data_IF_106743197985
#
_entry.id   IF_106743197985
#
_cell.length_a   1.000
_cell.length_b   1.000
_cell.length_c   1.000
_cell.angle_alpha   90.00
_cell.angle_beta   90.00
_cell.angle_gamma   90.00
#
_symmetry.space_group_name_H-M   'P 1'
#
loop_
_entity.id
_entity.type
_entity.pdbx_description
1 polymer ?
#
# COMPACT_ATOMS: atom_id res chain seq x y z
N UNK A 1 30.02 -25.58 43.06
CA UNK A 1 30.62 -26.34 42.29
C UNK A 1 31.15 -25.14 41.24
N UNK A 2 32.66 -25.57 41.48
CA UNK A 2 33.67 -24.63 41.29
C UNK A 2 34.41 -24.91 40.06
N UNK A 3 33.87 -24.91 38.46
CA UNK A 3 34.72 -24.93 37.59
C UNK A 3 36.38 -24.95 37.46
N UNK A 4 37.10 -25.69 37.22
CA UNK A 4 38.57 -26.04 37.19
C UNK A 4 38.91 -24.74 36.14
N UNK A 5 40.30 -23.71 36.31
CA UNK A 5 40.59 -22.30 35.21
C UNK A 5 40.75 -22.67 34.18
N UNK A 6 40.93 -24.47 34.10
CA UNK A 6 41.42 -25.14 32.86
C UNK A 6 40.42 -25.42 31.95
N UNK A 7 39.21 -25.56 32.45
CA UNK A 7 37.68 -25.51 31.93
C UNK A 7 37.43 -24.59 31.34
N UNK A 8 37.59 -22.90 32.31
CA UNK A 8 36.86 -21.90 31.93
C UNK A 8 37.81 -21.44 30.37
N UNK A 9 39.26 -21.71 30.35
CA UNK A 9 40.17 -21.32 28.98
C UNK A 9 39.13 -22.31 28.15
N UNK A 10 39.00 -23.56 28.27
CA UNK A 10 38.26 -24.79 26.74
C UNK A 10 36.91 -23.82 26.50
N UNK A 11 36.26 -23.58 27.63
CA UNK A 11 34.76 -22.98 26.91
C UNK A 11 35.05 -21.94 26.40
N UNK A 12 35.85 -21.00 26.93
CA UNK A 12 35.77 -19.28 26.47
C UNK A 12 36.45 -19.81 25.04
N UNK A 13 37.36 -20.62 24.74
CA UNK A 13 37.80 -21.05 23.08
C UNK A 13 37.02 -21.39 22.42
N UNK A 14 35.93 -22.34 22.79
CA UNK A 14 35.09 -23.27 21.88
C UNK A 14 34.08 -21.61 21.47
N UNK A 15 33.69 -21.11 23.28
CA UNK A 15 33.44 -19.88 22.60
C UNK A 15 33.76 -18.75 21.43
N UNK A 16 35.29 -18.65 21.49
CA UNK A 16 35.78 -17.74 20.56
C UNK A 16 35.86 -18.40 19.11
N UNK A 17 36.07 -19.46 18.66
CA UNK A 17 35.60 -20.16 17.97
C UNK A 17 34.11 -20.14 16.66
N UNK A 18 33.00 -20.04 18.11
CA UNK A 18 31.64 -20.25 17.08
C UNK A 18 31.31 -18.85 16.97
N UNK A 19 31.65 -17.86 18.10
CA UNK A 19 31.39 -16.16 17.88
C UNK A 19 31.59 -15.91 16.28
N UNK A 20 33.38 -16.56 15.61
CA UNK A 20 33.83 -16.15 14.55
C UNK A 20 33.19 -16.89 13.56
N UNK A 21 32.02 -18.27 13.69
CA UNK A 21 31.94 -18.57 12.41
C UNK A 21 30.27 -17.99 12.55
N UNK A 22 30.12 -17.80 13.61
CA UNK A 22 28.26 -17.12 13.46
C UNK A 22 28.54 -15.40 12.58
N UNK A 23 29.71 -15.01 13.70
CA UNK A 23 29.97 -13.40 12.65
C UNK A 23 29.88 -13.80 11.11
N UNK A 24 30.74 -14.68 10.50
CA UNK A 24 30.97 -14.39 9.22
C UNK A 24 29.89 -15.13 8.61
N UNK A 25 28.77 -15.83 8.90
CA UNK A 25 27.69 -16.42 8.75
C UNK A 25 26.60 -15.37 8.08
N UNK A 26 26.82 -14.48 9.55
CA UNK A 26 25.48 -13.66 9.82
C UNK A 26 26.18 -12.00 9.22
N UNK A 27 26.98 -12.35 8.32
CA UNK A 27 27.69 -10.67 7.71
C UNK A 27 26.62 -10.39 6.18
N UNK A 28 26.15 -11.03 5.66
CA UNK A 28 25.49 -11.34 4.71
C UNK A 28 23.97 -10.93 4.95
N UNK A 29 23.82 -11.00 6.06
CA UNK A 29 22.03 -11.07 6.76
C UNK A 29 22.30 -9.54 6.91
N UNK A 30 23.68 -9.49 8.13
CA UNK A 30 23.67 -7.63 8.93
C UNK A 30 23.58 -6.82 7.75
N UNK A 31 24.37 -6.80 6.13
CA UNK A 31 24.69 -6.05 5.19
C UNK A 31 22.86 -5.66 4.82
N UNK A 32 22.80 -6.86 4.69
CA UNK A 32 20.81 -6.73 3.68
C UNK A 32 20.04 -6.12 4.94
N UNK A 33 20.01 -6.11 6.48
CA UNK A 33 19.63 -5.67 7.13
C UNK A 33 19.37 -4.31 7.29
N UNK A 34 21.31 -4.19 6.80
CA UNK A 34 21.66 -2.77 7.41
C UNK A 34 21.08 -1.72 6.07
N UNK A 35 21.15 -2.69 4.57
CA UNK A 35 21.19 -1.50 3.72
C UNK A 35 19.46 -1.71 3.45
N UNK A 36 18.99 -2.47 3.97
CA UNK A 36 16.81 -1.79 3.56
C UNK A 36 16.81 -1.27 4.53
N UNK A 37 17.30 -1.16 6.09
CA UNK A 37 16.62 -0.54 7.36
C UNK A 37 17.39 0.89 6.75
N UNK A 38 17.90 1.27 6.22
CA UNK A 38 18.95 2.92 5.49
C UNK A 38 17.36 2.98 4.53
N UNK A 39 17.46 2.25 3.87
CA UNK A 39 16.66 2.44 2.50
C UNK A 39 15.10 2.80 3.12
N UNK A 40 14.55 2.39 4.42
CA UNK A 40 13.56 2.16 4.88
C UNK A 40 13.46 3.55 5.79
N UNK A 41 14.38 3.89 6.08
CA UNK A 41 14.63 4.83 6.96
C UNK A 41 14.09 6.24 5.96
N UNK A 42 15.10 6.00 4.83
CA UNK A 42 15.00 6.76 3.65
C UNK A 42 13.60 7.03 2.83
N UNK A 43 12.39 6.35 3.22
CA UNK A 43 11.45 5.85 2.10
C UNK A 43 10.84 7.10 1.54
N UNK A 44 10.38 8.07 1.86
CA UNK A 44 10.40 9.53 1.41
C UNK A 44 11.39 10.50 0.73
N UNK A 45 12.31 10.53 0.69
CA UNK A 45 13.62 10.96 0.21
C UNK A 45 13.74 9.86 -1.24
N UNK A 46 13.79 8.83 -0.49
CA UNK A 46 14.36 7.92 -2.17
C UNK A 46 12.67 7.47 -2.94
N UNK A 47 11.99 7.80 -2.73
CA UNK A 47 10.54 7.82 -2.93
C UNK A 47 10.32 5.95 -3.31
N UNK A 48 10.33 5.60 -2.32
CA UNK A 48 10.08 4.02 -2.31
C UNK A 48 8.60 3.94 -2.53
N UNK A 49 8.03 4.56 -1.75
CA UNK A 49 6.11 4.40 -1.44
C UNK A 49 5.43 5.11 -2.73
N UNK A 50 6.55 5.64 -3.79
CA UNK A 50 5.57 6.05 -4.76
C UNK A 50 6.24 5.33 -6.21
N UNK A 51 7.45 4.52 -5.87
CA UNK A 51 8.23 3.31 -6.97
C UNK A 51 7.21 2.37 -6.83
N UNK A 52 6.92 2.11 -7.93
CA UNK A 52 5.87 0.98 -8.27
C UNK A 52 6.97 -0.14 -9.34
N UNK A 53 6.64 -1.44 -9.06
CA UNK A 53 7.25 -2.61 -10.01
C UNK A 53 6.08 -3.11 -10.34
N UNK A 54 6.60 -3.06 -11.79
CA UNK A 54 6.18 -3.97 -12.68
C UNK A 54 6.79 -4.90 -13.43
N UNK A 55 6.65 -5.77 -12.66
CA UNK A 55 7.71 -6.88 -12.60
C UNK A 55 6.79 -7.77 -12.87
N UNK A 56 5.91 -8.68 -13.67
CA UNK A 56 4.61 -9.65 -13.80
C UNK A 56 4.97 -10.87 -12.62
N UNK A 57 6.64 -11.39 -12.38
CA UNK A 57 6.65 -12.83 -11.96
C UNK A 57 6.20 -12.38 -10.26
N UNK A 58 7.36 -10.89 -9.90
CA UNK A 58 6.86 -10.97 -8.65
C UNK A 58 5.89 -10.54 -7.70
N UNK A 59 4.94 -9.37 -9.02
CA UNK A 59 3.40 -9.61 -8.39
C UNK A 59 2.79 -10.34 -8.49
N UNK A 60 2.98 -11.37 -9.21
CA UNK A 60 2.33 -13.16 -9.02
C UNK A 60 2.53 -13.71 -7.51
N UNK A 61 3.87 -13.62 -7.42
CA UNK A 61 4.77 -14.35 -6.21
C UNK A 61 4.15 -13.64 -5.23
N UNK A 62 3.36 -12.39 -5.25
CA UNK A 62 2.80 -11.51 -4.39
C UNK A 62 1.03 -11.94 -4.20
N UNK A 63 1.07 -12.37 -5.20
CA UNK A 63 -0.40 -12.99 -5.53
C UNK A 63 -1.71 -11.74 -5.40
N UNK A 64 -0.67 -11.38 -6.40
CA UNK A 64 -2.08 -9.80 -7.01
C UNK A 64 -2.84 -10.00 -8.02
N UNK A 65 -4.40 -10.29 -7.55
CA UNK A 65 -5.09 -10.60 -8.70
C UNK A 65 -6.22 -9.41 -8.88
N UNK A 66 -6.61 -9.97 -10.13
CA UNK A 66 -7.55 -8.68 -10.44
C UNK A 66 -8.91 -8.81 -9.49
N UNK A 67 -9.22 -8.02 -8.75
CA UNK A 67 -9.88 -6.85 -7.83
C UNK A 67 -11.13 -7.52 -8.09
N UNK A 68 -12.31 -7.88 -7.54
CA UNK A 68 -13.59 -8.47 -7.72
C UNK A 68 -14.82 -7.23 -7.85
N UNK A 69 -13.78 -5.82 -7.36
CA UNK A 69 -15.07 -4.44 -7.79
C UNK A 69 -14.01 -4.34 -9.30
N UNK A 70 -14.52 -4.26 -10.06
CA UNK A 70 -14.51 -3.18 -11.33
C UNK A 70 -15.88 -2.76 -12.17
N UNK A 71 -15.29 -1.42 -12.75
CA UNK A 71 -16.27 -0.50 -13.89
C UNK A 71 -15.54 -0.11 -14.55
N UNK A 72 -16.01 0.21 -15.21
CA UNK A 72 -15.96 0.94 -16.67
C UNK A 72 -16.71 1.62 -17.09
N UNK A 73 -16.61 3.07 -17.89
CA UNK A 73 -17.81 3.62 -18.06
C UNK A 73 -16.96 4.54 -19.28
N UNK A 74 -17.50 4.22 -20.75
CA UNK A 74 -17.20 5.09 -21.90
C UNK A 74 -17.39 6.32 -21.95
N UNK A 75 -16.82 6.67 -21.68
CA UNK A 75 -17.38 8.56 -22.01
C UNK A 75 -16.51 9.39 -23.73
N UNK A 76 -17.17 10.69 -24.19
CA UNK A 76 -16.92 10.86 -25.52
C UNK A 76 -15.63 11.66 -25.73
N UNK A 77 -14.77 11.68 -24.48
CA UNK A 77 -13.67 12.24 -24.74
C UNK A 77 -12.62 11.52 -23.54
N UNK A 78 -12.68 10.46 -23.62
CA UNK A 78 -12.09 9.48 -22.30
C UNK A 78 -13.02 8.16 -21.83
N UNK A 79 -12.23 7.79 -20.69
CA UNK A 79 -12.80 6.47 -20.15
C UNK A 79 -12.30 6.66 -18.54
N UNK A 80 -13.47 6.20 -17.57
CA UNK A 80 -13.20 6.22 -16.26
C UNK A 80 -13.33 4.21 -16.00
N UNK A 81 -12.28 4.34 -14.82
CA UNK A 81 -11.92 2.63 -14.78
C UNK A 81 -11.79 2.41 -13.22
N UNK A 82 -12.46 1.62 -12.64
CA UNK A 82 -12.33 0.98 -11.42
C UNK A 82 -11.70 -0.54 -11.53
N UNK A 83 -10.53 -0.34 -10.08
CA UNK A 83 -10.30 -1.81 -10.17
C UNK A 83 -9.73 -1.93 -8.86
N UNK A 84 -11.03 -2.46 -8.35
CA UNK A 84 -10.58 -2.73 -6.75
C UNK A 84 -10.71 -1.17 -5.88
N UNK A 85 -10.20 -0.55 -4.78
CA UNK A 85 -9.94 0.61 -4.87
C UNK A 85 -9.46 1.81 -5.76
N UNK A 86 -8.57 1.23 -6.48
CA UNK A 86 -8.12 2.19 -7.92
C UNK A 86 -8.94 2.72 -8.84
N UNK A 87 -9.24 4.44 -8.80
CA UNK A 87 -10.30 4.56 -9.35
C UNK A 87 -9.05 5.57 -10.85
N UNK A 88 -9.74 5.74 -12.06
CA UNK A 88 -9.12 6.50 -12.85
C UNK A 88 -9.72 6.59 -14.10
N UNK A 89 -9.03 8.40 -14.87
CA UNK A 89 -9.76 8.72 -15.51
C UNK A 89 -8.74 8.60 -16.65
N UNK A 90 -8.91 7.66 -17.75
CA UNK A 90 -7.79 7.26 -18.85
C UNK A 90 -6.91 6.62 -17.91
N UNK A 91 -5.80 6.92 -17.83
CA UNK A 91 -4.54 6.10 -17.03
C UNK A 91 -4.03 7.13 -16.42
N UNK A 92 -4.79 8.12 -15.52
CA UNK A 92 -4.59 9.09 -14.62
C UNK A 92 -5.16 8.31 -13.46
N UNK A 93 -4.76 8.17 -12.51
CA UNK A 93 -4.61 7.51 -10.94
C UNK A 93 -5.64 8.82 -10.29
N UNK A 94 -6.87 8.29 -9.88
CA UNK A 94 -7.67 9.97 -8.62
C UNK A 94 -7.61 8.81 -7.79
N UNK A 95 -7.74 9.53 -6.31
CA UNK A 95 -7.94 9.15 -5.02
C UNK A 95 -8.76 7.82 -4.86
N UNK A 96 -8.20 6.90 -4.24
CA UNK A 96 -8.79 5.60 -3.73
C UNK A 96 -10.16 5.87 -3.48
N UNK A 97 -10.98 4.52 -4.03
CA UNK A 97 -12.45 4.82 -3.69
C UNK A 97 -13.25 3.06 -3.34
N UNK A 98 -13.22 3.09 -1.86
CA UNK A 98 -13.43 1.61 -1.63
C UNK A 98 -14.99 1.24 -1.66
N UNK A 99 -15.58 2.20 -2.25
CA UNK A 99 -17.50 1.44 -2.59
C UNK A 99 -16.99 1.36 -4.10
N UNK A 100 -18.01 0.66 -4.62
CA UNK A 100 -17.97 -0.17 -6.04
C UNK A 100 -18.68 0.86 -7.06
N UNK A 101 -18.21 1.59 -8.28
CA UNK A 101 -18.41 2.25 -9.43
C UNK A 101 -19.95 1.99 -9.55
N UNK A 102 -21.00 2.89 -9.88
CA UNK A 102 -22.40 1.94 -10.34
C UNK A 102 -22.45 3.35 -11.47
N UNK A 103 -21.60 3.81 -12.41
CA UNK A 103 -21.63 4.73 -13.27
C UNK A 103 -21.10 5.98 -13.29
N UNK A 104 -21.89 7.16 -13.73
CA UNK A 104 -21.12 8.49 -14.30
C UNK A 104 -22.23 8.95 -15.40
N UNK A 105 -21.83 10.76 -15.24
CA UNK A 105 -23.32 11.53 -16.15
C UNK A 105 -22.06 12.64 -16.70
N UNK A 106 -22.22 12.67 -18.00
CA UNK A 106 -21.39 14.09 -18.87
C UNK A 106 -22.37 15.12 -18.57
N UNK A 107 -22.27 16.07 -17.88
CA UNK A 107 -22.50 18.12 -17.61
C UNK A 107 -22.23 18.60 -18.45
N UNK A 108 -22.78 19.65 -18.77
CA UNK A 108 -22.06 20.63 -19.71
C UNK A 108 -20.84 20.86 -19.48
N UNK A 109 -20.57 21.07 -18.01
CA UNK A 109 -19.19 22.14 -17.83
C UNK A 109 -18.40 20.39 -16.75
N UNK A 110 -18.81 19.66 -16.03
CA UNK A 110 -17.85 18.38 -15.70
C UNK A 110 -18.63 17.41 -16.02
N UNK A 111 -17.44 16.38 -15.37
CA UNK A 111 -18.59 14.50 -15.67
C UNK A 111 -18.31 14.44 -13.61
N UNK A 112 -19.61 13.53 -13.37
CA UNK A 112 -20.22 13.14 -12.84
C UNK A 112 -19.75 11.74 -12.61
N UNK A 113 -19.03 11.01 -11.52
CA UNK A 113 -18.30 9.66 -11.71
C UNK A 113 -18.96 8.76 -9.93
N UNK A 114 -20.20 8.21 -10.15
CA UNK A 114 -21.28 8.05 -9.43
C UNK A 114 -20.66 6.50 -8.49
N UNK A 115 -20.32 6.25 -7.27
CA UNK A 115 -20.07 5.10 -6.38
C UNK A 115 -20.74 5.48 -5.32
N UNK A 116 -21.15 4.22 -4.81
CA UNK A 116 -21.99 3.56 -3.69
C UNK A 116 -22.48 4.65 -2.54
N UNK A 117 -20.88 5.13 -2.28
CA UNK A 117 -20.94 6.42 -1.20
C UNK A 117 -20.44 7.64 -1.32
N UNK A 118 -19.94 8.38 -2.58
CA UNK A 118 -19.24 9.05 -3.52
C UNK A 118 -19.79 9.68 -4.71
N UNK A 119 -19.91 10.68 -4.83
CA UNK A 119 -19.64 11.31 -6.33
C UNK A 119 -18.79 11.80 -6.56
N UNK A 120 -17.71 11.85 -7.63
CA UNK A 120 -16.16 12.42 -7.96
C UNK A 120 -17.01 13.14 -9.04
N UNK A 121 -16.84 15.08 -8.94
CA UNK A 121 -16.93 15.92 -9.59
C UNK A 121 -15.31 15.85 -10.78
N UNK A 122 -15.63 15.37 -11.55
CA UNK A 122 -14.61 15.87 -12.37
C UNK A 122 -14.32 16.74 -14.04
N UNK A 123 -13.64 17.65 -14.17
CA UNK A 123 -13.64 18.16 -15.19
C UNK A 123 -13.54 17.61 -16.20
N UNK A 124 -13.59 18.06 -17.80
CA UNK A 124 -13.44 17.50 -19.05
C UNK A 124 -11.52 17.08 -19.24
N UNK A 125 -10.76 17.70 -18.62
CA UNK A 125 -9.41 17.18 -18.65
C UNK A 125 -9.21 15.74 -17.61
N UNK A 126 -9.85 15.23 -16.81
CA UNK A 126 -9.73 14.38 -15.72
C UNK A 126 -9.97 14.99 -14.79
N UNK A 127 -9.35 16.49 -14.17
CA UNK A 127 -8.71 16.86 -12.84
C UNK A 127 -10.26 16.80 -12.45
N UNK A 128 -10.05 16.31 -10.92
CA UNK A 128 -10.66 16.21 -9.31
C UNK A 128 -10.99 17.63 -9.28
N UNK A 129 -12.14 17.92 -9.27
CA UNK A 129 -13.03 19.23 -8.88
C UNK A 129 -13.14 18.73 -7.65
N UNK A 130 -14.37 18.06 -7.23
CA UNK A 130 -14.67 17.84 -5.99
C UNK A 130 -15.27 16.48 -5.71
N UNK A 131 -14.77 16.23 -4.48
CA UNK A 131 -15.75 14.95 -3.99
C UNK A 131 -16.86 15.02 -3.21
N UNK A 132 -17.57 14.37 -3.45
CA UNK A 132 -19.30 14.55 -2.29
C UNK A 132 -19.23 13.55 -1.58
N UNK A 133 -19.02 13.15 -0.72
CA UNK A 133 -20.10 12.18 -0.05
C UNK A 133 -20.81 12.71 1.28
N UNK A 134 -21.33 11.78 2.35
CA UNK A 134 -22.34 11.84 3.31
C UNK A 134 -22.03 12.97 4.23
N UNK A 135 -20.67 13.45 4.56
CA UNK A 135 -20.70 14.56 5.72
C UNK A 135 -21.02 16.17 4.74
N UNK A 136 -20.93 15.84 3.21
CA UNK A 136 -21.63 17.11 2.43
C UNK A 136 -22.99 17.04 2.06
N UNK A 137 -23.91 16.06 2.96
CA UNK A 137 -25.60 16.14 2.38
C UNK A 137 -25.58 14.91 1.68
N UNK A 138 -24.69 14.45 0.93
CA UNK A 138 -24.97 13.52 -0.26
C UNK A 138 -26.14 11.75 0.35
N UNK A 139 -27.08 11.41 0.19
CA UNK A 139 -28.06 11.02 0.27
C UNK A 139 -26.82 9.53 -0.17
N UNK A 140 -27.13 8.52 0.58
CA UNK A 140 -25.95 7.28 0.49
C UNK A 140 -26.79 6.21 1.59
N UNK A 141 -26.80 5.15 0.47
CA UNK A 141 -26.18 4.43 -0.32
C UNK A 141 -26.57 4.52 -1.60
N UNK A 142 -25.70 5.32 -2.41
CA UNK A 142 -26.62 5.34 -3.95
C UNK A 142 -26.45 3.98 -4.80
N UNK A 143 -28.00 3.40 -5.35
CA UNK A 143 -27.93 2.31 -5.64
C UNK A 143 -27.61 2.51 -7.92
N UNK A 144 -27.86 4.09 -7.78
CA UNK A 144 -27.97 3.94 -9.39
C UNK A 144 -27.89 5.76 -9.71
N UNK A 145 -27.14 5.47 -10.42
CA UNK A 145 -27.08 7.38 -11.10
C UNK A 145 -26.80 7.20 -12.58
N UNK A 146 -27.96 8.32 -12.85
CA UNK A 146 -28.21 8.67 -14.10
C UNK A 146 -29.07 10.13 -14.71
N UNK A 147 -30.36 10.18 -15.66
CA UNK A 147 -30.54 11.05 -15.49
C UNK A 147 -32.39 10.81 -15.44
N UNK A 148 -32.61 12.14 -14.76
CA UNK A 148 -34.34 11.63 -14.76
C UNK A 148 -34.89 13.17 -16.18
N UNK A 149 -36.04 12.79 -16.61
CA UNK A 149 -36.60 14.13 -17.56
C UNK A 149 -37.81 14.17 -16.42
N UNK A 150 -37.82 16.02 -16.31
CA UNK A 150 -38.53 16.78 -15.29
C UNK A 150 -40.40 17.13 -16.34
N UNK A 151 -40.92 17.00 -15.60
CA UNK A 151 -41.95 17.65 -16.30
C UNK A 151 -42.32 19.03 -17.61
N UNK A 152 -40.81 19.43 -17.57
CA UNK A 152 -40.75 20.38 -18.75
C UNK A 152 -39.45 20.11 -19.40
N UNK A 153 -39.40 18.57 -19.24
CA UNK A 153 -37.92 18.33 -20.41
C UNK A 153 -36.96 18.26 -19.98
N UNK A 154 -36.93 18.95 -19.53
CA UNK A 154 -35.40 19.09 -18.99
C UNK A 154 -35.07 17.93 -18.48
N UNK A 155 -33.40 17.50 -18.92
CA UNK A 155 -32.90 16.82 -18.32
C UNK A 155 -31.35 16.84 -17.03
N UNK A 156 -32.47 16.13 -15.94
CA UNK A 156 -31.61 16.31 -14.81
C UNK A 156 -30.76 15.53 -14.18
N UNK A 157 -29.37 15.06 -14.10
CA UNK A 157 -28.77 14.50 -13.35
C UNK A 157 -29.52 13.88 -11.70
N UNK A 158 -29.67 12.74 -11.74
CA UNK A 158 -30.51 11.87 -10.43
C UNK A 158 -29.86 10.77 -9.95
N UNK A 159 -30.01 10.49 -8.76
CA UNK A 159 -29.50 9.69 -7.90
C UNK A 159 -30.42 8.77 -7.23
N UNK A 160 -30.48 7.74 -7.52
CA UNK A 160 -31.52 6.70 -6.37
C UNK A 160 -30.46 6.10 -5.08
N UNK A 161 -31.41 6.40 -4.07
CA UNK A 161 -31.25 5.82 -2.48
C UNK A 161 -32.19 5.09 -2.61
N UNK A 162 -31.90 3.73 -1.93
CA UNK A 162 -33.20 3.42 -0.85
C UNK A 162 -34.68 3.57 -2.36
N UNK A 163 -34.66 3.00 -3.20
CA UNK A 163 -35.98 3.30 -4.24
C UNK A 163 -36.71 4.93 -4.15
N UNK A 164 -35.86 5.88 -3.81
CA UNK A 164 -36.32 6.90 -3.79
C UNK A 164 -35.17 7.51 -4.49
N UNK A 165 -35.94 8.62 -5.58
CA UNK A 165 -34.77 9.72 -6.54
C UNK A 165 -34.97 10.83 -6.04
N UNK A 166 -33.46 11.54 -5.96
CA UNK A 166 -32.91 12.82 -5.60
C UNK A 166 -32.43 13.05 -6.36
N UNK A 167 -32.39 14.86 -6.56
CA UNK A 167 -32.47 15.48 -7.44
C UNK A 167 -31.17 16.47 -7.27
N UNK A 168 -30.54 16.67 -7.39
CA UNK A 168 -29.88 18.25 -6.71
C UNK A 168 -30.01 19.41 -8.72
N UNK A 169 -30.40 20.63 -7.70
CA UNK A 169 -30.69 21.48 -8.36
C UNK A 169 -29.94 23.26 -8.22
N UNK A 170 -29.21 22.82 -6.97
CA UNK A 170 -28.12 24.20 -6.94
C UNK A 170 -26.91 24.01 -7.18
N UNK A 171 -26.16 23.11 -8.12
CA UNK A 171 -25.07 22.57 -8.16
C UNK A 171 -24.61 21.81 -7.10
N UNK A 172 -25.30 20.68 -6.18
CA UNK A 172 -24.68 19.80 -5.73
C UNK A 172 -24.58 19.97 -4.15
N UNK A 173 -25.43 21.28 -4.03
CA UNK A 173 -25.37 21.44 -2.78
C UNK A 173 -26.56 21.22 -1.35
N UNK A 174 -27.63 20.79 -2.18
CA UNK A 174 -28.77 20.59 -1.61
C UNK A 174 -29.69 19.17 -2.52
N UNK A 175 -29.79 18.01 -2.13
CA UNK A 175 -30.44 17.01 -2.31
C UNK A 175 -31.79 16.89 -2.08
N UNK A 176 -32.88 16.96 -3.11
CA UNK A 176 -34.27 16.74 -3.01
C UNK A 176 -34.48 15.50 -3.69
N UNK A 177 -35.88 14.75 -2.95
CA UNK A 177 -36.66 13.59 -3.28
C UNK A 177 -37.44 14.29 -4.47
N UNK A 178 -37.25 13.65 -5.69
CA UNK A 178 -38.27 14.23 -6.73
C UNK A 178 -38.84 12.93 -7.29
N UNK A 179 -40.29 12.86 -8.03
CA UNK A 179 -41.08 12.25 -8.70
C UNK A 179 -40.74 11.57 -9.65
N UNK A 180 -40.08 10.21 -10.58
CA UNK A 180 -40.13 9.77 -11.44
C UNK A 180 -40.55 9.80 -12.17
N UNK A 181 -40.66 10.26 -13.55
CA UNK A 181 -41.39 8.91 -14.32
C UNK A 181 -40.66 8.39 -15.66
N UNK A 182 -39.22 8.93 -15.76
CA UNK A 182 -38.52 8.29 -16.97
C UNK A 182 -37.20 8.07 -16.22
N UNK A 183 -36.35 7.51 -15.93
CA UNK A 183 -34.95 7.36 -15.44
C UNK A 183 -34.25 6.00 -16.16
N UNK A 184 -32.91 7.05 -16.92
CA UNK A 184 -32.48 5.93 -18.02
C UNK A 184 -30.87 6.37 -16.90
N UNK A 185 -30.60 4.62 -16.28
CA UNK A 185 -29.14 4.80 -15.68
C UNK A 185 -28.12 4.32 -16.61
N UNK A 186 -27.01 5.03 -16.28
CA UNK A 186 -25.78 4.75 -16.81
C UNK A 186 -25.40 3.19 -16.80
N UNK A 187 -24.96 2.21 -18.09
CA UNK A 187 -24.65 1.12 -17.84
C UNK A 187 -23.46 1.02 -17.84
N UNK A 188 -22.53 0.33 -16.52
CA UNK A 188 -21.01 0.12 -16.47
C UNK A 188 -21.01 -0.85 -17.66
N UNK A 189 -20.48 -0.76 -18.77
CA UNK A 189 -19.70 -1.69 -19.82
C UNK A 189 -18.43 -2.20 -18.83
N UNK A 190 -18.06 -3.31 -19.05
CA UNK A 190 -16.82 -3.91 -18.89
C UNK A 190 -16.56 -4.39 -20.24
N UNK A 191 -15.52 -3.74 -20.73
CA UNK A 191 -15.06 -3.94 -22.31
C UNK A 191 -14.04 -5.21 -22.03
N UNK A 192 -14.05 -6.39 -22.26
CA UNK A 192 -13.50 -7.77 -22.13
C UNK A 192 -12.30 -8.17 -22.85
N UNK A 193 -11.66 -7.12 -23.40
CA UNK A 193 -9.90 -6.57 -24.60
C UNK A 193 -9.59 -5.43 -23.83
N UNK A 194 -10.32 -4.28 -22.89
CA UNK A 194 -9.55 -3.68 -22.07
C UNK A 194 -9.02 -3.61 -21.17
N UNK A 195 -9.72 -4.70 -20.34
CA UNK A 195 -9.81 -5.22 -18.83
C UNK A 195 -8.16 -5.62 -18.48
N UNK A 196 -7.09 -6.41 -19.67
CA UNK A 196 -6.56 -7.46 -19.31
C UNK A 196 -5.74 -6.82 -19.91
N UNK A 197 -4.96 -5.75 -20.88
CA UNK A 197 -4.00 -4.90 -21.25
C UNK A 197 -4.15 -3.85 -20.21
N UNK A 198 -5.26 -3.22 -19.55
CA UNK A 198 -5.18 -1.92 -18.62
C UNK A 198 -5.03 -2.41 -17.15
N UNK A 199 -5.27 -3.95 -16.73
CA UNK A 199 -5.15 -4.32 -15.87
C UNK A 199 -3.85 -4.59 -15.71
N UNK A 200 -2.92 -5.02 -16.96
CA UNK A 200 -1.52 -5.49 -17.29
C UNK A 200 -0.80 -3.97 -16.84
N UNK A 201 -1.07 -3.10 -17.11
CA UNK A 201 -0.24 -2.02 -17.59
C UNK A 201 -0.62 -0.93 -16.51
N UNK A 202 -1.55 -0.71 -15.73
CA UNK A 202 -2.03 -0.06 -14.71
C UNK A 202 -2.51 0.16 -13.55
N UNK A 203 -2.77 -1.21 -13.24
CA UNK A 203 -3.32 -1.75 -11.65
C UNK A 203 -1.73 -2.28 -11.71
N UNK A 204 -1.40 -3.37 -11.63
CA UNK A 204 -0.43 -4.26 -11.71
C UNK A 204 0.87 -3.30 -11.53
N UNK A 205 1.16 -2.32 -12.69
CA UNK A 205 2.11 -1.56 -12.08
C UNK A 205 1.96 -0.39 -10.82
N UNK A 206 0.67 -0.87 -10.27
CA UNK A 206 0.25 0.25 -8.76
C UNK A 206 0.23 -0.56 -7.91
N UNK A 207 0.65 -1.55 -7.83
CA UNK A 207 -0.22 -2.36 -6.58
C UNK A 207 0.99 -2.98 -5.40
N UNK A 208 2.17 -2.46 -6.56
CA UNK A 208 3.51 -3.41 -5.58
C UNK A 208 4.59 -1.84 -5.44
N UNK A 209 4.80 -1.56 -4.54
CA UNK A 209 5.90 -0.41 -4.37
C UNK A 209 6.87 -0.81 -3.90
N UNK A 210 8.17 -0.56 -4.38
CA UNK A 210 9.34 -1.03 -4.03
C UNK A 210 9.40 -0.98 -1.98
N UNK A 211 9.06 0.27 -1.56
CA UNK A 211 9.06 0.29 -0.16
C UNK A 211 8.87 -1.31 0.87
N UNK A 212 7.06 -1.54 0.03
CA UNK A 212 6.69 -2.77 -0.13
C UNK A 212 7.88 -3.84 -0.10
N UNK A 213 8.15 -3.78 -0.89
CA UNK A 213 8.85 -4.93 -1.53
C UNK A 213 10.10 -4.78 -0.35
N UNK A 214 11.13 -3.88 -0.08
CA UNK A 214 12.23 -3.72 1.08
C UNK A 214 11.89 -4.02 1.95
N UNK A 215 10.55 -3.65 2.18
CA UNK A 215 9.61 -4.14 4.18
C UNK A 215 9.78 -5.43 3.94
N UNK A 216 9.48 -6.19 3.13
CA UNK A 216 8.99 -7.60 3.07
C UNK A 216 10.47 -8.78 3.32
N UNK A 217 11.13 -7.84 2.36
CA UNK A 217 12.93 -8.49 2.11
C UNK A 217 13.32 -8.24 3.63
N UNK A 218 13.20 -7.03 4.11
CA UNK A 218 13.77 -6.90 5.31
C UNK A 218 13.19 -7.73 6.85
N UNK A 219 11.85 -7.72 6.78
CA UNK A 219 11.55 -8.59 7.38
C UNK A 219 11.04 -10.23 7.26
N UNK A 220 12.00 -10.70 5.98
CA UNK A 220 11.90 -12.00 5.54
C UNK A 220 10.80 -12.45 4.91
N UNK A 221 9.60 -11.67 4.98
CA UNK A 221 8.02 -12.09 4.61
C UNK A 221 8.39 -12.31 2.85
N UNK A 222 8.89 -11.63 2.20
CA UNK A 222 9.34 -12.09 0.85
C UNK A 222 9.41 -13.50 0.69
N UNK A 223 9.96 -14.87 1.80
CA UNK A 223 10.02 -16.18 1.54
C UNK A 223 8.83 -16.78 2.54
N UNK A 224 8.21 -16.29 2.58
CA UNK A 224 7.07 -16.55 3.31
C UNK A 224 7.05 -16.36 5.05
N UNK A 225 6.69 -17.53 5.59
CA UNK A 225 6.79 -18.09 6.96
C UNK A 225 8.10 -18.46 6.76
N UNK A 226 8.27 -18.97 6.61
CA UNK A 226 9.87 -19.81 6.62
C UNK A 226 11.06 -18.41 6.77
N UNK A 227 10.99 -17.25 5.94
CA UNK A 227 12.14 -16.32 6.04
C UNK A 227 11.88 -15.89 7.15
N UNK A 228 10.49 -15.27 8.01
CA UNK A 228 10.31 -15.01 8.93
C UNK A 228 11.08 -15.59 10.70
N UNK A 229 11.05 -16.88 10.49
CA UNK A 229 11.80 -17.71 10.95
C UNK A 229 12.98 -17.59 11.48
N UNK A 230 13.68 -17.36 10.21
CA UNK A 230 14.76 -16.98 9.34
C UNK A 230 15.56 -16.08 9.77
N UNK A 231 14.76 -14.78 9.93
CA UNK A 231 14.97 -13.33 10.05
C UNK A 231 15.46 -13.79 11.76
N UNK A 232 14.19 -14.19 12.60
CA UNK A 232 14.26 -13.83 14.21
C UNK A 232 15.23 -14.86 14.81
N UNK A 233 15.81 -16.03 14.05
CA UNK A 233 17.24 -16.63 14.52
C UNK A 233 18.29 -15.77 13.91
N UNK A 234 18.42 -14.90 12.78
CA UNK A 234 18.98 -14.34 12.75
C UNK A 234 19.28 -13.04 13.90
N UNK A 235 18.48 -12.15 14.14
CA UNK A 235 18.32 -11.04 15.37
C UNK A 235 19.03 -11.62 15.95
N UNK A 236 18.64 -12.83 16.96
CA UNK A 236 18.96 -13.62 17.93
C UNK A 236 20.67 -13.99 18.11
N UNK A 237 21.33 -14.21 16.81
CA UNK A 237 22.44 -14.62 16.72
C UNK A 237 23.44 -13.29 16.67
N UNK A 238 22.60 -12.10 16.16
CA UNK A 238 23.19 -10.57 16.13
C UNK A 238 23.12 -10.43 17.64
N UNK A 239 22.14 -10.41 18.49
CA UNK A 239 21.96 -9.76 19.97
C UNK A 239 22.90 -10.65 20.14
N UNK A 240 23.26 -12.25 20.20
CA UNK A 240 24.63 -13.14 21.25
C UNK A 240 25.48 -12.68 20.25
N UNK A 241 26.28 -11.81 19.32
CA UNK A 241 27.43 -11.61 18.83
C UNK A 241 27.72 -10.39 19.43
N UNK A 242 26.68 -9.65 19.39
CA UNK A 242 26.36 -7.69 19.88
C UNK A 242 26.88 -8.32 21.14
N UNK A 243 26.74 -8.79 22.11
CA UNK A 243 26.52 -9.41 23.77
C UNK A 243 27.75 -9.99 24.21
N UNK A 244 28.05 -10.83 23.07
CA UNK A 244 29.11 -11.86 23.49
C UNK A 244 31.11 -10.38 23.13
N UNK A 245 30.78 -9.67 22.34
CA UNK A 245 31.41 -9.10 21.71
C UNK A 245 31.78 -7.60 22.30
N UNK A 246 30.89 -7.15 23.08
CA UNK A 246 31.35 -6.43 24.23
C UNK A 246 31.64 -6.88 25.41
N UNK A 247 31.36 -7.98 25.88
CA UNK A 247 31.39 -8.63 27.16
C UNK A 247 33.37 -8.98 27.11
N UNK A 248 33.99 -9.25 25.49
CA UNK A 248 35.01 -9.89 25.78
C UNK A 248 36.05 -8.38 25.62
N UNK A 249 35.24 -7.47 24.53
CA UNK A 249 36.11 -5.60 24.90
C UNK A 249 36.03 -5.40 26.56
N UNK A 250 35.21 -5.46 27.23
CA UNK A 250 35.04 -4.70 28.67
C UNK A 250 36.18 -5.95 29.10
N UNK A 251 35.60 -7.06 29.17
CA UNK A 251 37.05 -7.91 29.78
C UNK A 251 38.52 -7.68 29.83
N UNK A 252 38.35 -7.33 28.26
CA UNK A 252 40.42 -6.76 27.93
C UNK A 252 40.63 -5.47 28.30
N UNK A 253 39.58 -4.64 28.64
CA UNK A 253 39.98 -3.38 29.11
C UNK A 253 40.09 -3.08 30.44
N UNK A 254 39.34 -4.57 31.49
CA UNK A 254 39.18 -4.03 33.01
C UNK A 254 40.64 -4.88 33.39
N UNK A 255 40.97 -6.03 32.77
CA UNK A 255 42.88 -6.46 32.43
C UNK A 255 43.81 -5.52 31.73
N UNK A 256 43.54 -4.31 31.34
CA UNK A 256 44.76 -3.88 30.82
C UNK A 256 44.93 -2.70 31.83
N UNK A 257 43.66 -2.16 32.52
CA UNK A 257 44.04 -1.14 33.95
C UNK A 257 44.95 -1.89 35.12
N UNK A 258 44.29 -2.99 35.21
CA UNK A 258 44.73 -3.93 36.71
C UNK A 258 46.03 -3.98 36.33
N UNK A 259 46.93 -4.08 34.86
CA UNK A 259 48.36 -4.62 34.98
C UNK A 259 49.11 -2.95 34.78
N UNK A 260 48.70 -2.19 34.49
CA UNK A 260 48.81 -0.61 34.49
C UNK A 260 49.38 -0.08 36.04
N UNK A 261 48.41 -0.36 36.80
CA UNK A 261 48.78 -0.30 38.14
C UNK A 261 49.41 -1.21 39.18
N UNK A 262 50.24 -2.07 38.23
CA UNK A 262 51.00 -3.06 39.36
C UNK A 262 52.15 -2.39 38.97
N UNK A 263 52.20 -2.09 37.43
CA UNK A 263 53.68 -1.55 37.33
C UNK A 263 53.83 -0.41 37.74
N UNK A 264 53.09 0.52 38.86
CA UNK A 264 53.22 2.12 39.36
C UNK A 264 54.03 1.71 40.55
N UNK A 265 53.52 0.92 41.29
CA UNK A 265 54.02 0.32 42.43
C UNK A 265 55.02 -0.54 42.85
N UNK A 266 56.27 0.39 42.41
CA UNK A 266 57.22 0.22 42.68
C UNK A 266 58.65 1.41 42.97
#
# INVERSE_FOLDING_TARGET
MYLRKKDLRKIMFKFFTFHRWAGLSSFALLLLLSVTGIMLNHTDELGLDKSYIDTQWLQTWYGIKMPEQQGYLQLNDGFVAQLGKQFYFNETRLPDENSPMLGGVKLEQYMVVGFKKALYLLMPSGELIEKLDEGKGLPTPISRIGFSKTAANTKHMTIEVDEIFYGSFDNFLSWEPIENKSFTAFELEMPKSIGKAFYQEIYLGNELTLERLVLDLHSGRLFGSLGIYLMDIAAIILIMLGLSGTWVWSRRMFNRKTKSRKTMTF
#
